data_IF_591703381558
#
_entry.id   IF_591703381558
#
_cell.length_a   1.000
_cell.length_b   1.000
_cell.length_c   1.000
_cell.angle_alpha   90.00
_cell.angle_beta   90.00
_cell.angle_gamma   90.00
#
_symmetry.space_group_name_H-M   'P 1'
#
loop_
_entity.id
_entity.type
_entity.pdbx_description
1 polymer ?
#
# COMPACT_ATOMS: atom_id res chain seq x y z
N UNK A 1 -39.90 -26.32 -1.89
CA UNK A 1 -39.06 -24.86 -2.78
C UNK A 1 -39.00 -25.00 -4.19
N UNK A 2 -38.99 -24.07 -4.74
CA UNK A 2 -39.06 -23.83 -6.37
C UNK A 2 -37.60 -23.76 -6.59
N UNK A 3 -36.92 -24.39 -7.63
CA UNK A 3 -35.64 -24.51 -8.12
C UNK A 3 -35.31 -23.24 -8.62
N UNK A 4 -34.14 -22.75 -8.10
CA UNK A 4 -33.44 -21.02 -8.44
C UNK A 4 -32.70 -21.83 -9.86
N UNK A 5 -32.63 -21.98 -10.71
CA UNK A 5 -31.65 -22.77 -11.99
C UNK A 5 -31.13 -21.32 -12.93
N UNK A 6 -29.88 -21.84 -12.46
CA UNK A 6 -28.91 -20.48 -13.27
C UNK A 6 -28.01 -21.18 -14.10
N UNK A 7 -27.59 -20.77 -15.11
CA UNK A 7 -26.61 -20.74 -16.07
C UNK A 7 -24.77 -20.63 -15.89
N UNK A 8 -24.60 -21.36 -15.56
CA UNK A 8 -22.91 -20.99 -15.03
C UNK A 8 -22.09 -20.21 -16.38
N UNK A 9 -21.50 -19.14 -15.89
CA UNK A 9 -20.57 -18.07 -16.35
C UNK A 9 -19.30 -19.28 -16.96
N UNK A 10 -18.85 -19.85 -16.59
CA UNK A 10 -18.06 -20.83 -17.20
C UNK A 10 -18.06 -22.06 -17.98
N UNK A 11 -18.91 -22.85 -17.06
CA UNK A 11 -18.75 -24.08 -17.86
C UNK A 11 -20.38 -24.12 -18.30
N UNK A 12 -21.24 -23.00 -18.72
CA UNK A 12 -22.19 -23.20 -19.33
C UNK A 12 -23.45 -24.44 -18.97
N UNK A 13 -23.23 -24.86 -17.55
CA UNK A 13 -24.21 -25.91 -17.34
C UNK A 13 -25.19 -24.90 -16.46
N UNK A 14 -26.61 -25.63 -16.45
CA UNK A 14 -27.37 -25.04 -15.43
C UNK A 14 -26.99 -25.78 -13.92
N UNK A 15 -27.50 -25.44 -13.04
CA UNK A 15 -27.48 -25.46 -11.53
C UNK A 15 -28.39 -25.29 -10.75
N UNK A 16 -29.07 -25.49 -9.89
CA UNK A 16 -29.99 -24.93 -8.42
C UNK A 16 -29.15 -24.48 -7.78
N UNK A 17 -29.34 -22.61 -7.55
CA UNK A 17 -28.12 -22.45 -6.40
C UNK A 17 -28.62 -22.43 -4.97
N UNK A 18 -29.90 -23.49 -4.66
CA UNK A 18 -29.99 -23.74 -3.91
C UNK A 18 -29.68 -24.96 -2.84
N UNK A 19 -28.72 -25.68 -4.15
CA UNK A 19 -29.00 -27.07 -3.81
C UNK A 19 -27.24 -27.22 -3.95
N UNK A 20 -26.50 -26.55 -4.89
CA UNK A 20 -25.50 -26.38 -5.50
C UNK A 20 -24.23 -25.02 -4.28
N UNK A 21 -23.41 -25.01 -4.26
CA UNK A 21 -22.18 -23.61 -3.55
C UNK A 21 -21.95 -23.29 -5.16
N UNK A 22 -22.24 -21.93 -5.08
CA UNK A 22 -22.36 -21.19 -5.91
C UNK A 22 -21.15 -19.29 -5.93
N UNK A 23 -20.56 -18.99 -6.66
CA UNK A 23 -20.08 -17.70 -6.35
C UNK A 23 -20.78 -16.92 -7.61
N UNK A 24 -20.62 -15.30 -7.11
CA UNK A 24 -20.96 -14.31 -8.25
C UNK A 24 -19.68 -13.30 -9.18
N UNK A 25 -19.10 -14.37 -10.12
CA UNK A 25 -17.95 -13.66 -10.34
C UNK A 25 -18.00 -11.84 -11.33
N UNK A 26 -19.34 -12.10 -11.07
CA UNK A 26 -19.46 -10.50 -11.96
C UNK A 26 -21.06 -10.12 -11.71
N UNK A 27 -21.46 -9.19 -11.31
CA UNK A 27 -22.78 -8.51 -11.55
C UNK A 27 -24.03 -9.74 -12.42
N UNK A 28 -25.17 -10.05 -12.00
CA UNK A 28 -26.04 -10.87 -12.47
C UNK A 28 -25.55 -12.31 -12.98
N UNK A 29 -24.14 -12.66 -12.83
CA UNK A 29 -23.57 -13.91 -13.32
C UNK A 29 -23.34 -14.79 -12.09
N UNK A 30 -23.54 -16.00 -12.51
CA UNK A 30 -23.64 -16.96 -11.54
C UNK A 30 -22.74 -18.16 -11.69
N UNK A 31 -21.60 -18.67 -11.21
CA UNK A 31 -21.02 -19.66 -11.20
C UNK A 31 -20.99 -21.02 -10.26
N UNK A 32 -20.29 -21.89 -10.97
CA UNK A 32 -20.25 -23.26 -9.64
C UNK A 32 -18.92 -23.03 -8.36
N UNK A 33 -19.12 -22.88 -7.77
CA UNK A 33 -18.32 -22.27 -6.74
C UNK A 33 -16.42 -22.79 -7.49
N UNK A 34 -16.47 -24.38 -7.99
CA UNK A 34 -15.35 -25.26 -8.58
C UNK A 34 -14.89 -24.49 -9.70
N UNK A 35 -15.88 -24.21 -10.38
CA UNK A 35 -15.64 -23.34 -11.88
C UNK A 35 -14.99 -21.91 -11.60
N UNK A 36 -15.10 -21.53 -10.50
CA UNK A 36 -14.84 -19.86 -10.08
C UNK A 36 -13.40 -19.86 -9.74
N UNK A 37 -13.20 -21.29 -8.87
CA UNK A 37 -11.85 -21.30 -8.36
C UNK A 37 -10.42 -22.16 -9.35
N UNK A 38 -11.71 -22.81 -10.66
CA UNK A 38 -10.71 -23.45 -11.50
C UNK A 38 -10.03 -21.81 -12.20
N UNK A 39 -11.02 -21.40 -12.46
CA UNK A 39 -10.69 -20.04 -13.31
C UNK A 39 -9.73 -18.92 -12.54
N UNK A 40 -10.03 -18.72 -11.46
CA UNK A 40 -9.27 -18.16 -10.39
C UNK A 40 -7.54 -18.44 -10.48
N UNK A 41 -7.34 -20.05 -10.60
CA UNK A 41 -5.59 -20.82 -10.32
C UNK A 41 -5.31 -20.50 -12.11
N UNK A 42 -6.06 -20.21 -12.93
CA UNK A 42 -5.79 -19.96 -14.12
C UNK A 42 -5.58 -18.84 -15.27
N UNK A 43 -5.96 -17.81 -13.64
CA UNK A 43 -5.09 -16.18 -14.70
C UNK A 43 -4.17 -16.29 -14.60
N UNK A 44 -3.59 -15.56 -15.47
CA UNK A 44 -2.38 -14.73 -15.64
C UNK A 44 -1.97 -14.28 -14.98
N UNK A 45 -0.31 -13.94 -14.75
CA UNK A 45 0.36 -12.54 -13.46
C UNK A 45 -0.31 -11.34 -14.15
N UNK A 46 -0.65 -10.85 -14.92
CA UNK A 46 -1.46 -9.80 -15.47
C UNK A 46 -2.44 -9.70 -15.54
N UNK A 47 -3.17 -10.34 -15.32
CA UNK A 47 -4.73 -10.46 -14.58
C UNK A 47 -4.92 -9.81 -13.69
N UNK A 48 -4.07 -10.72 -12.41
CA UNK A 48 -3.88 -10.93 -10.86
C UNK A 48 -3.57 -9.14 -10.82
N UNK A 49 -2.65 -8.63 -11.04
CA UNK A 49 -1.97 -7.37 -11.42
C UNK A 49 -2.84 -6.30 -11.44
N UNK A 50 -3.73 -6.57 -12.70
CA UNK A 50 -4.80 -5.87 -12.99
C UNK A 50 -6.29 -5.71 -12.36
N UNK A 51 -6.45 -6.80 -11.42
CA UNK A 51 -7.33 -6.88 -10.62
C UNK A 51 -7.28 -6.27 -9.14
N UNK A 52 -5.62 -6.26 -8.79
CA UNK A 52 -5.16 -5.65 -7.39
C UNK A 52 -5.15 -4.38 -7.67
N UNK A 53 -4.62 -3.65 -8.70
CA UNK A 53 -4.89 -2.61 -9.30
C UNK A 53 -6.14 -1.71 -8.95
N UNK A 54 -7.26 -2.55 -9.51
CA UNK A 54 -8.76 -1.82 -10.16
C UNK A 54 -9.14 -2.07 -8.16
N UNK A 55 -8.92 -3.04 -7.36
CA UNK A 55 -9.11 -2.94 -6.04
C UNK A 55 -8.65 -2.01 -5.30
N UNK A 56 -7.26 -1.80 -5.32
CA UNK A 56 -6.68 -0.82 -4.62
C UNK A 56 -7.19 0.77 -5.01
N UNK A 57 -8.11 0.95 -6.57
CA UNK A 57 -7.92 1.96 -7.13
C UNK A 57 -9.48 2.53 -6.75
N UNK A 58 -10.27 1.60 -6.52
CA UNK A 58 -11.64 1.11 -5.99
C UNK A 58 -12.04 1.41 -3.89
N UNK A 59 -10.23 0.98 -3.58
CA UNK A 59 -10.55 1.16 -2.28
C UNK A 59 -10.08 2.45 -1.80
N UNK A 60 -9.11 3.27 -2.27
CA UNK A 60 -8.67 4.82 -2.76
C UNK A 60 -10.22 5.57 -3.04
N UNK A 61 -10.61 5.71 -4.50
CA UNK A 61 -11.67 6.23 -4.29
C UNK A 61 -12.94 6.05 -4.32
N UNK A 62 -13.91 4.79 -3.77
CA UNK A 62 -14.56 4.44 -3.65
C UNK A 62 -15.24 4.22 -5.43
N UNK A 63 -16.11 5.06 -6.00
CA UNK A 63 -16.75 4.87 -7.18
C UNK A 63 -15.49 5.90 -8.04
N UNK A 64 -14.43 4.95 -8.65
CA UNK A 64 -13.35 6.01 -9.51
C UNK A 64 -14.48 5.99 -10.98
N UNK A 65 -13.69 7.34 -11.28
CA UNK A 65 -14.60 8.48 -12.08
C UNK A 65 -14.35 7.56 -13.45
N UNK A 66 -14.74 7.36 -14.72
CA UNK A 66 -14.42 6.87 -16.09
C UNK A 66 -13.39 7.04 -16.87
N UNK A 67 -12.77 8.16 -16.43
CA UNK A 67 -11.20 8.72 -16.65
C UNK A 67 -10.14 7.69 -16.50
N UNK A 68 -10.58 7.41 -15.05
CA UNK A 68 -9.35 6.13 -14.57
C UNK A 68 -9.19 5.01 -15.43
N UNK A 69 -10.47 4.80 -15.90
CA UNK A 69 -10.33 3.48 -16.77
C UNK A 69 -9.17 3.65 -18.05
N UNK A 70 -9.71 5.01 -18.66
CA UNK A 70 -8.73 5.18 -20.10
C UNK A 70 -7.68 5.83 -19.72
N UNK A 71 -7.49 5.96 -17.95
CA UNK A 71 -5.69 6.32 -17.79
C UNK A 71 -4.89 4.60 -17.50
N UNK A 72 -5.42 4.25 -17.04
CA UNK A 72 -5.07 2.34 -17.05
C UNK A 72 -4.55 2.26 -18.22
N UNK A 73 -5.80 2.43 -19.61
CA UNK A 73 -5.50 1.92 -20.94
C UNK A 73 -3.86 2.66 -21.07
N UNK A 74 -3.95 3.87 -21.35
CA UNK A 74 -3.36 4.95 -22.15
C UNK A 74 -1.65 4.70 -21.26
N UNK A 75 -1.79 4.67 -20.22
CA UNK A 75 -0.56 3.85 -19.74
C UNK A 75 -0.11 2.42 -19.73
N UNK A 76 -0.66 1.85 -20.09
CA UNK A 76 -0.11 0.19 -20.49
C UNK A 76 0.29 0.70 -22.16
N UNK A 77 -0.41 1.14 -23.17
CA UNK A 77 0.07 1.84 -24.25
C UNK A 77 1.68 2.51 -24.00
N UNK A 78 1.72 3.17 -23.22
CA UNK A 78 2.83 3.93 -22.43
C UNK A 78 3.67 2.38 -22.41
N UNK A 79 3.87 1.42 -22.10
CA UNK A 79 4.41 0.66 -21.61
C UNK A 79 4.53 0.57 -20.36
N UNK A 80 3.53 1.05 -19.17
CA UNK A 80 4.14 0.58 -17.93
C UNK A 80 3.25 -0.72 -17.49
N UNK A 81 3.22 -1.18 -16.45
CA UNK A 81 2.41 -2.47 -15.84
C UNK A 81 1.80 -1.92 -15.11
N UNK A 82 0.70 -3.31 -15.15
CA UNK A 82 -0.40 -2.89 -14.24
C UNK A 82 0.13 -3.19 -12.44
N UNK A 83 1.01 -3.73 -12.20
CA UNK A 83 1.47 -3.91 -10.93
C UNK A 83 2.90 -2.34 -11.19
N UNK A 84 3.46 -2.09 -11.61
CA UNK A 84 3.94 -0.92 -11.77
C UNK A 84 3.09 0.39 -11.12
N UNK A 85 1.92 0.28 -12.07
CA UNK A 85 1.21 1.83 -11.86
C UNK A 85 1.09 1.63 -10.18
N UNK A 86 0.52 0.05 -9.98
CA UNK A 86 -0.40 0.25 -8.18
C UNK A 86 0.89 0.41 -7.58
N UNK A 87 2.41 -0.44 -7.51
CA UNK A 87 3.15 0.21 -6.71
C UNK A 87 3.37 1.80 -6.24
N UNK A 88 3.36 2.34 -7.59
CA UNK A 88 3.37 3.68 -7.97
C UNK A 88 1.95 4.37 -6.81
N UNK A 89 0.88 3.89 -7.03
CA UNK A 89 0.12 4.57 -6.59
C UNK A 89 -0.08 4.45 -5.00
N UNK A 90 0.46 2.95 -4.69
CA UNK A 90 0.65 2.82 -3.03
C UNK A 90 2.12 3.72 -2.37
N UNK A 91 3.31 4.21 -2.78
CA UNK A 91 4.02 4.67 -2.41
C UNK A 91 3.69 6.25 -2.51
N UNK A 92 3.02 6.51 -3.38
CA UNK A 92 2.33 8.18 -3.50
C UNK A 92 1.64 7.83 -2.61
N UNK A 93 0.22 7.46 -2.25
CA UNK A 93 -0.91 7.18 -1.20
C UNK A 93 -0.58 7.17 0.44
N UNK A 94 0.59 5.82 0.44
CA UNK A 94 0.52 5.71 1.97
C UNK A 94 2.12 6.14 2.36
N UNK A 95 2.72 5.87 1.47
CA UNK A 95 4.49 6.06 1.49
C UNK A 95 4.86 7.80 1.78
N UNK A 96 4.19 8.95 0.87
CA UNK A 96 4.78 9.92 0.84
C UNK A 96 3.08 10.81 1.40
N UNK A 97 2.16 9.96 1.77
CA UNK A 97 1.03 10.93 2.28
C UNK A 97 0.81 11.66 1.25
N UNK A 98 0.27 11.22 0.08
CA UNK A 98 -0.32 12.51 -1.00
C UNK A 98 -1.63 12.38 -0.77
N UNK A 99 -1.82 13.90 -1.16
CA UNK A 99 -3.39 14.10 -0.88
C UNK A 99 -4.32 13.48 -2.18
N UNK A 100 -5.55 12.93 -1.66
CA UNK A 100 -6.52 12.40 -2.20
C UNK A 100 -7.39 12.82 -2.87
N UNK A 101 -7.30 14.07 -2.39
CA UNK A 101 -8.78 15.48 -3.03
C UNK A 101 -8.53 16.05 -3.92
N UNK A 102 -6.25 15.85 -3.72
CA UNK A 102 -6.33 16.77 -4.93
C UNK A 102 -6.34 15.90 -6.26
N UNK A 103 -6.43 14.64 -6.34
CA UNK A 103 -5.90 13.80 -7.09
C UNK A 103 -7.18 13.75 -7.87
N UNK A 104 -8.37 14.55 -7.24
CA UNK A 104 -9.65 14.41 -7.82
C UNK A 104 -10.58 13.22 -8.45
N UNK A 105 -9.98 11.77 -7.43
CA UNK A 105 -10.44 10.66 -8.12
C UNK A 105 -9.82 10.11 -9.25
N UNK A 106 -8.60 10.75 -9.82
CA UNK A 106 -8.12 10.37 -10.59
C UNK A 106 -6.67 9.79 -10.43
N UNK A 107 -5.94 8.68 -11.67
CA UNK A 107 -4.48 8.74 -11.37
C UNK A 107 -3.29 9.26 -12.28
N UNK A 108 -3.61 10.90 -12.62
CA UNK A 108 -2.85 11.65 -13.34
C UNK A 108 -1.72 11.67 -12.49
N UNK A 109 -1.41 11.30 -11.63
CA UNK A 109 -0.30 11.65 -11.20
C UNK A 109 1.03 10.37 -11.15
N UNK A 110 0.70 9.58 -11.87
CA UNK A 110 1.41 7.99 -11.96
C UNK A 110 2.75 8.89 -13.03
N UNK A 111 2.62 9.20 -14.41
CA UNK A 111 3.72 9.53 -14.87
C UNK A 111 4.74 10.49 -14.33
N UNK A 112 4.32 10.93 -13.85
CA UNK A 112 5.07 12.27 -13.06
C UNK A 112 5.94 11.53 -12.09
N UNK A 113 5.47 10.62 -11.39
CA UNK A 113 6.15 9.77 -9.75
C UNK A 113 7.07 8.04 -10.23
N UNK A 114 6.31 7.86 -11.02
CA UNK A 114 6.65 6.17 -11.73
C UNK A 114 7.76 5.92 -11.49
N UNK A 115 8.87 6.66 -11.90
CA UNK A 115 10.53 6.40 -11.91
C UNK A 115 11.13 6.75 -10.16
N UNK A 116 10.71 7.20 -9.67
CA UNK A 116 11.04 7.70 -8.22
C UNK A 116 10.32 6.46 -7.73
N UNK A 117 9.19 6.56 -7.70
CA UNK A 117 8.45 5.26 -7.20
C UNK A 117 9.22 3.70 -7.49
N UNK A 118 9.42 3.37 -8.86
CA UNK A 118 10.54 2.56 -9.18
C UNK A 118 11.29 2.11 -8.65
N UNK A 119 12.62 3.60 -8.51
CA UNK A 119 13.91 3.35 -8.06
C UNK A 119 13.79 3.06 -6.52
N UNK A 120 12.97 3.72 -5.75
CA UNK A 120 12.71 3.00 -4.52
C UNK A 120 11.98 1.69 -4.15
N UNK A 121 11.27 0.92 -4.98
CA UNK A 121 11.21 -0.72 -4.93
C UNK A 121 12.55 -1.39 -5.32
N UNK A 122 13.08 -0.95 -6.31
CA UNK A 122 14.35 -1.08 -6.92
C UNK A 122 15.39 -1.29 -5.79
N UNK A 123 15.65 -0.05 -4.94
CA UNK A 123 16.35 -0.49 -4.02
C UNK A 123 16.26 -0.94 -2.73
N UNK A 124 14.78 -0.96 -2.35
CA UNK A 124 14.37 -1.67 -1.39
C UNK A 124 14.75 -3.40 -1.64
N UNK A 125 14.32 -3.85 -2.93
CA UNK A 125 14.57 -5.27 -3.62
C UNK A 125 16.59 -5.58 -3.14
N UNK A 126 17.34 -4.46 -3.85
CA UNK A 126 18.56 -5.02 -3.64
C UNK A 126 18.67 -4.93 -2.03
N UNK A 127 18.15 -4.07 -1.21
CA UNK A 127 18.34 -4.28 0.29
C UNK A 127 17.75 -5.81 0.85
N UNK A 128 17.04 -6.13 0.35
CA UNK A 128 16.44 -7.42 0.76
C UNK A 128 17.28 -8.46 0.19
N UNK A 129 17.76 -8.43 -0.81
CA UNK A 129 18.55 -9.44 -1.23
C UNK A 129 20.08 -9.33 -0.45
N UNK A 130 20.59 -8.63 0.13
CA UNK A 130 21.40 -7.85 0.70
C UNK A 130 21.04 -8.28 2.08
N UNK A 131 20.26 -8.54 2.55
CA UNK A 131 19.87 -8.73 3.70
C UNK A 131 19.23 -10.58 4.16
N UNK A 132 19.06 -10.85 3.03
CA UNK A 132 19.15 -12.76 2.66
C UNK A 132 20.32 -13.11 2.61
N UNK A 133 21.37 -12.43 2.25
CA UNK A 133 22.92 -12.96 2.01
C UNK A 133 23.65 -12.93 3.53
N UNK A 134 22.71 -11.94 4.64
CA UNK A 134 23.87 -11.29 5.65
C UNK A 134 23.35 -12.72 6.50
N UNK A 135 24.73 -13.22 7.07
CA UNK A 135 24.01 -14.28 8.42
C UNK A 135 24.30 -13.49 9.41
N UNK A 136 22.87 -12.91 9.75
CA UNK A 136 22.14 -12.82 10.76
C UNK A 136 22.74 -13.13 12.61
N UNK A 137 22.77 -14.33 12.60
CA UNK A 137 23.81 -15.40 13.62
C UNK A 137 24.83 -14.83 13.90
N UNK A 138 25.67 -14.29 12.97
CA UNK A 138 27.23 -13.81 13.40
C UNK A 138 27.52 -12.43 13.38
N UNK A 139 25.96 -11.44 13.20
CA UNK A 139 26.16 -10.05 13.17
C UNK A 139 26.08 -9.61 15.06
N UNK A 140 27.34 -9.69 15.39
CA UNK A 140 27.88 -9.01 16.96
C UNK A 140 27.69 -7.93 16.88
N UNK A 141 27.00 -7.13 17.12
CA UNK A 141 26.84 -5.43 17.52
C UNK A 141 28.04 -5.21 18.30
N UNK A 142 28.85 -4.45 17.93
CA UNK A 142 30.17 -3.60 19.15
C UNK A 142 29.21 -3.15 19.60
N UNK A 143 28.51 -3.52 21.33
CA UNK A 143 28.17 -2.73 22.20
C UNK A 143 29.43 -1.74 22.54
N UNK A 144 28.93 0.00 22.36
CA UNK A 144 30.38 0.64 22.88
C UNK A 144 29.18 1.35 23.94
N UNK A 145 29.85 1.04 25.43
CA UNK A 145 29.37 1.27 26.70
C UNK A 145 30.04 3.26 26.80
N UNK A 146 29.24 3.80 26.77
CA UNK A 146 29.43 5.19 27.15
C UNK A 146 29.26 5.67 28.64
N UNK A 147 30.56 5.75 29.07
CA UNK A 147 30.42 6.21 30.71
C UNK A 147 29.98 7.83 30.52
N UNK A 148 28.60 8.35 30.65
CA UNK A 148 28.56 9.61 30.99
C UNK A 148 28.46 10.32 31.80
N UNK A 149 29.83 11.17 32.04
CA UNK A 149 30.17 11.91 33.61
C UNK A 149 29.44 12.73 33.68
N UNK A 150 27.78 12.42 34.59
CA UNK A 150 27.46 13.34 34.69
C UNK A 150 27.81 14.74 35.44
N UNK A 151 27.93 16.08 34.89
CA UNK A 151 28.69 17.29 35.24
C UNK A 151 28.17 17.38 36.57
N UNK A 152 29.42 17.51 37.52
CA UNK A 152 28.79 17.88 38.65
C UNK A 152 28.45 19.41 38.92
N UNK A 153 26.89 19.03 40.17
CA UNK A 153 26.37 20.51 39.82
C UNK A 153 27.20 21.75 40.98
N UNK A 154 27.80 22.92 39.66
CA UNK A 154 28.17 23.59 40.70
C UNK A 154 26.89 24.03 41.60
N UNK A 155 27.25 24.05 42.96
CA UNK A 155 26.27 25.08 43.82
C UNK A 155 26.49 26.68 43.58
N UNK A 156 25.26 26.92 42.84
CA UNK A 156 25.63 28.59 42.43
C UNK A 156 25.27 28.81 44.21
N UNK A 157 26.24 29.83 44.30
CA UNK A 157 26.31 30.28 45.59
C UNK A 157 25.18 31.74 45.54
N UNK A 158 24.16 31.88 46.60
CA UNK A 158 23.04 32.33 46.45
C UNK A 158 24.01 33.61 47.04
N UNK A 159 24.39 34.95 45.89
CA UNK A 159 24.19 36.35 46.49
C UNK A 159 23.23 36.52 47.02
N UNK A 160 23.14 36.85 48.43
CA UNK A 160 22.39 37.32 49.18
C UNK A 160 22.56 38.84 49.07
N UNK A 161 21.27 39.47 48.38
CA UNK A 161 21.37 41.14 47.95
C UNK A 161 21.05 41.77 48.79
N UNK A 162 21.92 42.50 49.63
CA UNK A 162 22.07 43.61 50.75
C UNK A 162 21.14 44.49 50.27
N UNK A 163 20.22 44.33 50.79
CA UNK A 163 18.96 46.12 51.04
C UNK A 163 20.09 46.92 51.54
N UNK A 164 19.75 48.00 50.84
CA UNK A 164 20.38 49.31 51.18
C UNK A 164 19.24 49.77 52.20
N UNK A 165 19.15 50.15 53.36
CA UNK A 165 18.15 50.86 54.02
C UNK A 165 18.82 52.31 53.84
N UNK A 166 17.56 52.64 53.49
CA UNK A 166 17.66 54.82 53.08
C UNK A 166 17.28 55.06 54.38
N UNK A 167 18.35 55.77 54.70
CA UNK A 167 18.14 56.41 56.13
C UNK A 167 17.51 57.90 55.59
N UNK A 168 16.01 58.07 55.86
CA UNK A 168 15.53 59.40 55.90
C UNK A 168 16.40 60.47 56.74
N UNK A 169 16.46 61.64 56.63
CA UNK A 169 16.53 63.04 56.88
C UNK A 169 15.56 63.74 56.76
#
# INVERSE_FOLDING_TARGET
MPKAMVKCFYCGKSFDRNSEPFTKPRANRYAHAACDQQANANKTQEERDYEQLVEYIKHLFGNPNPRVWKQIKEYKELGYTYSGIYKTLVWWFELKHGDIEKANGGIGIVPYIYDQASQYYYALYLAQIANEDADVEHFKVPVREFTIETPRAQKRSRKLFKFREEEEE
#
